data_IF_060178082637
#
_entry.id   IF_060178082637
#
_cell.length_a   1.000
_cell.length_b   1.000
_cell.length_c   1.000
_cell.angle_alpha   90.00
_cell.angle_beta   90.00
_cell.angle_gamma   90.00
#
_symmetry.space_group_name_H-M   'P 1'
#
loop_
_entity.id
_entity.type
_entity.pdbx_description
1 polymer ?
#
# COMPACT_ATOMS: atom_id res chain seq x y z
N UNK A 1 18.99 -7.20 17.34
CA UNK A 1 17.94 -5.83 17.33
C UNK A 1 17.53 -5.53 15.63
N UNK A 2 16.53 -4.95 15.43
CA UNK A 2 16.21 -4.77 13.97
C UNK A 2 15.61 -3.13 14.27
N UNK A 3 16.72 -2.33 13.40
CA UNK A 3 16.39 -0.95 14.03
C UNK A 3 14.74 -0.48 13.62
N UNK A 4 14.37 0.21 14.45
CA UNK A 4 12.85 0.72 13.78
C UNK A 4 12.45 1.51 12.40
N UNK A 5 11.55 1.19 11.73
CA UNK A 5 11.42 1.95 10.58
C UNK A 5 11.55 3.31 9.96
N UNK A 6 11.74 3.84 9.41
CA UNK A 6 12.02 5.60 9.05
C UNK A 6 10.74 6.24 8.51
N UNK A 7 10.60 7.16 9.32
CA UNK A 7 9.10 8.10 8.75
C UNK A 7 9.62 8.52 7.66
N UNK A 8 8.94 9.01 6.81
CA UNK A 8 9.20 9.36 5.69
C UNK A 8 7.89 10.39 4.78
N UNK A 9 8.31 11.51 3.89
CA UNK A 9 7.54 12.55 3.13
C UNK A 9 7.47 12.39 2.11
N UNK A 10 7.72 13.73 1.17
CA UNK A 10 7.60 14.64 -0.07
C UNK A 10 9.37 14.22 -0.38
N UNK A 11 10.10 14.53 0.67
CA UNK A 11 11.31 14.92 0.81
C UNK A 11 12.30 13.42 0.38
N UNK A 12 11.37 12.28 0.45
CA UNK A 12 12.02 11.15 -0.21
C UNK A 12 12.35 11.00 -1.32
N UNK A 13 11.66 12.10 -2.62
CA UNK A 13 11.66 12.31 -3.73
C UNK A 13 13.06 13.14 -4.57
N UNK A 14 14.06 13.66 -3.41
CA UNK A 14 14.75 14.26 -3.33
C UNK A 14 16.09 13.17 -3.83
N UNK A 15 15.68 12.23 -2.89
CA UNK A 15 16.83 10.92 -2.26
C UNK A 15 16.49 9.82 -2.99
N UNK A 16 15.55 9.56 -4.24
CA UNK A 16 14.47 8.32 -4.91
C UNK A 16 15.69 7.30 -4.89
N UNK A 17 16.98 7.64 -5.38
CA UNK A 17 17.74 6.22 -5.66
C UNK A 17 17.93 5.55 -3.79
N UNK A 18 18.02 6.21 -3.28
CA UNK A 18 17.95 5.63 -1.77
C UNK A 18 17.19 4.42 -1.90
N UNK A 19 16.27 4.23 -2.30
CA UNK A 19 15.28 3.31 -2.20
C UNK A 19 15.38 2.34 -3.54
N UNK A 20 16.09 2.76 -4.19
CA UNK A 20 16.57 1.54 -5.45
C UNK A 20 17.72 0.77 -4.81
N UNK A 21 17.19 -0.46 -5.58
CA UNK A 21 18.28 -1.85 -5.52
C UNK A 21 17.90 -2.14 -6.86
N UNK A 22 19.63 -3.15 -7.67
CA UNK A 22 19.49 -3.34 -8.76
C UNK A 22 18.99 -5.48 -8.51
N UNK A 23 18.31 -5.68 -9.44
CA UNK A 23 17.15 -6.85 -9.71
C UNK A 23 18.08 -7.87 -9.60
N UNK A 24 19.87 -7.77 -10.17
CA UNK A 24 20.72 -9.04 -10.39
C UNK A 24 21.50 -9.14 -9.00
N UNK A 25 21.91 -8.13 -8.12
CA UNK A 25 22.29 -7.81 -6.94
C UNK A 25 21.32 -8.12 -6.23
N UNK A 26 20.33 -8.59 -6.29
CA UNK A 26 19.01 -8.65 -5.01
C UNK A 26 19.19 -10.31 -5.38
N UNK A 27 19.18 -10.87 -6.71
CA UNK A 27 18.84 -12.00 -7.07
C UNK A 27 20.16 -12.72 -7.17
N UNK A 28 21.55 -12.04 -6.98
CA UNK A 28 22.79 -12.78 -7.18
C UNK A 28 23.49 -13.11 -5.76
N UNK A 29 23.07 -12.02 -5.26
CA UNK A 29 23.98 -11.86 -3.43
C UNK A 29 22.92 -11.59 -2.34
N UNK A 30 23.42 -12.37 -1.46
CA UNK A 30 22.95 -11.99 -0.30
C UNK A 30 22.83 -10.73 0.55
N UNK A 31 24.01 -9.93 0.20
CA UNK A 31 24.21 -8.52 0.54
C UNK A 31 23.17 -7.78 -0.44
N UNK A 32 22.26 -7.70 -1.58
CA UNK A 32 21.77 -7.24 -1.98
C UNK A 32 20.58 -7.74 -1.77
N UNK A 33 20.18 -8.61 -1.44
CA UNK A 33 18.42 -8.88 -0.55
C UNK A 33 18.56 -8.44 0.98
N UNK A 34 19.72 -8.70 1.51
CA UNK A 34 19.81 -7.87 2.45
C UNK A 34 19.18 -5.98 2.31
N UNK A 35 20.36 -5.20 2.12
CA UNK A 35 19.79 -4.29 0.97
C UNK A 35 17.93 -3.82 0.97
N UNK A 36 17.55 -5.03 0.20
CA UNK A 36 16.40 -4.81 -0.30
C UNK A 36 15.26 -4.89 0.90
N UNK A 37 15.44 -6.35 1.47
CA UNK A 37 15.09 -6.30 3.15
C UNK A 37 15.12 -4.96 4.16
N UNK A 38 16.01 -4.47 3.87
CA UNK A 38 16.13 -3.35 5.16
C UNK A 38 15.35 -2.24 4.75
N UNK A 39 15.55 -2.11 3.21
CA UNK A 39 14.47 -0.89 2.74
C UNK A 39 13.08 -0.62 3.01
N UNK A 40 12.63 -2.24 2.54
CA UNK A 40 11.16 -2.74 3.09
C UNK A 40 10.92 -2.70 4.69
N UNK A 41 11.88 -2.81 5.09
CA UNK A 41 11.69 -2.86 6.46
C UNK A 41 11.81 -1.42 7.36
N UNK A 42 12.31 -0.89 7.04
CA UNK A 42 12.60 0.86 7.64
C UNK A 42 12.04 1.47 6.90
N UNK A 43 11.41 1.50 5.25
CA UNK A 43 10.73 2.69 4.87
C UNK A 43 9.42 2.41 4.11
N UNK A 44 8.89 0.86 3.99
CA UNK A 44 8.12 0.28 3.78
C UNK A 44 7.85 0.39 2.42
N UNK A 45 9.32 0.73 1.27
CA UNK A 45 8.88 0.81 -0.14
C UNK A 45 10.24 0.61 -0.56
N UNK A 46 10.48 0.06 -1.76
CA UNK A 46 11.87 0.11 -2.71
C UNK A 46 11.06 -0.17 -3.96
N UNK A 47 12.05 -0.03 -4.83
CA UNK A 47 12.01 -0.18 -6.37
C UNK A 47 13.36 -0.44 -6.41
N UNK A 48 12.85 -2.14 -7.10
CA UNK A 48 13.95 -3.12 -7.76
C UNK A 48 13.60 -2.55 -9.22
N UNK A 49 15.13 -2.62 -9.73
CA UNK A 49 15.23 -1.81 -11.34
C UNK A 49 16.36 -2.96 -12.38
N UNK A 50 16.23 -2.78 -13.28
CA UNK A 50 16.71 -3.39 -14.74
C UNK A 50 16.01 -5.02 -14.44
N UNK A 51 14.50 -5.40 -13.79
CA UNK A 51 13.98 -6.63 -13.71
C UNK A 51 13.73 -6.66 -15.26
N UNK A 52 13.97 -8.56 -15.85
CA UNK A 52 13.78 -8.69 -17.36
C UNK A 52 11.81 -8.08 -17.29
N UNK A 53 11.73 -7.74 -19.06
CA UNK A 53 10.36 -7.86 -19.32
C UNK A 53 9.42 -8.48 -19.54
N UNK A 54 9.58 -9.12 -18.70
CA UNK A 54 8.43 -10.71 -19.22
C UNK A 54 7.72 -11.19 -18.04
N UNK A 55 6.55 -11.37 -18.43
CA UNK A 55 5.43 -12.11 -17.20
C UNK A 55 6.36 -13.19 -16.43
N UNK A 56 6.37 -13.00 -14.94
CA UNK A 56 6.38 -14.22 -13.60
C UNK A 56 7.73 -14.00 -14.10
N UNK A 57 8.59 -13.00 -14.58
CA UNK A 57 10.47 -12.60 -14.29
C UNK A 57 10.74 -12.02 -12.79
N UNK A 58 9.74 -11.83 -12.49
CA UNK A 58 10.04 -11.20 -10.81
C UNK A 58 9.74 -12.50 -9.95
N UNK A 59 9.36 -13.69 -10.24
CA UNK A 59 9.15 -14.95 -9.06
C UNK A 59 10.40 -15.44 -8.70
N UNK A 60 11.40 -15.44 -9.75
CA UNK A 60 12.70 -16.08 -9.09
C UNK A 60 13.18 -15.03 -7.68
N UNK A 61 12.91 -13.49 -7.51
CA UNK A 61 13.34 -12.59 -7.24
C UNK A 61 12.41 -12.78 -5.92
N UNK A 62 11.36 -12.89 -5.82
CA UNK A 62 10.32 -12.87 -4.65
C UNK A 62 10.08 -14.40 -3.97
N UNK A 63 10.57 -15.52 -4.89
CA UNK A 63 11.02 -16.29 -4.11
C UNK A 63 12.37 -16.43 -3.36
N UNK A 64 13.51 -14.97 -3.21
CA UNK A 64 14.12 -15.06 -2.33
C UNK A 64 13.76 -14.96 -0.74
N UNK A 65 12.19 -13.97 -0.48
CA UNK A 65 11.76 -13.79 0.55
C UNK A 65 10.72 -14.95 0.66
N UNK A 66 10.20 -15.28 0.03
CA UNK A 66 9.28 -16.47 0.72
C UNK A 66 8.09 -16.71 -0.48
N UNK A 67 7.32 -17.85 -0.57
CA UNK A 67 6.29 -18.29 -1.57
C UNK A 67 5.00 -16.73 -1.75
N UNK A 68 4.99 -16.70 -2.92
CA UNK A 68 4.36 -15.64 -3.31
C UNK A 68 2.79 -15.94 -2.76
N UNK A 69 1.89 -15.04 -1.99
CA UNK A 69 1.01 -15.68 -1.72
C UNK A 69 -0.24 -15.73 -2.66
N UNK A 70 -0.65 -16.90 -2.57
CA UNK A 70 -1.71 -17.06 -3.74
C UNK A 70 -3.07 -16.18 -3.09
N UNK A 71 -3.67 -15.75 -3.90
CA UNK A 71 -5.57 -14.80 -3.71
C UNK A 71 -5.88 -15.34 -4.70
N UNK A 72 -7.69 -14.88 -4.07
CA UNK A 72 -8.65 -15.27 -4.79
C UNK A 72 -8.11 -14.55 -6.59
N UNK A 73 -7.69 -13.42 -6.63
CA UNK A 73 -7.24 -13.09 -8.11
C UNK A 73 -6.34 -13.54 -8.87
N UNK A 74 -5.77 -14.56 -8.32
CA UNK A 74 -4.34 -15.47 -9.09
C UNK A 74 -3.75 -14.85 -8.53
N UNK A 75 -2.43 -15.68 -9.33
CA UNK A 75 -1.32 -15.03 -9.00
C UNK A 75 0.10 -15.52 -10.23
N UNK A 76 0.39 -14.17 -11.06
CA UNK A 76 0.16 -13.35 -10.89
C UNK A 76 -1.15 -12.88 -11.62
N UNK A 77 -1.24 -11.55 -10.87
CA UNK A 77 -2.71 -11.16 -11.93
C UNK A 77 -2.18 -9.39 -12.20
N UNK A 78 -2.83 -9.33 -13.82
CA UNK A 78 -2.13 -8.41 -14.86
C UNK A 78 -3.23 -6.68 -14.61
N UNK A 79 -2.92 -5.61 -13.96
CA UNK A 79 -3.29 -4.27 -14.14
C UNK A 79 -2.97 -3.94 -15.40
N UNK A 80 -4.60 -3.85 -16.18
CA UNK A 80 -4.92 -3.62 -17.40
C UNK A 80 -5.84 -2.80 -17.29
N UNK A 81 -6.35 -1.59 -18.69
CA UNK A 81 -7.60 -1.36 -19.13
C UNK A 81 -8.16 -2.30 -19.59
N UNK A 82 -9.47 -2.39 -18.92
CA UNK A 82 -10.21 -3.85 -20.23
C UNK A 82 -11.72 -3.07 -20.20
N UNK A 83 -12.34 -3.54 -21.47
CA UNK A 83 -13.73 -2.68 -21.44
C UNK A 83 -14.63 -3.35 -20.40
N UNK A 84 -15.36 -2.97 -19.89
CA UNK A 84 -16.60 -3.30 -18.51
C UNK A 84 -15.56 -3.67 -16.86
N UNK A 85 -14.79 -2.93 -16.81
CA UNK A 85 -13.83 -3.36 -15.66
C UNK A 85 -15.16 -3.65 -14.38
N UNK A 86 -14.89 -4.68 -13.52
CA UNK A 86 -15.54 -5.05 -12.31
C UNK A 86 -14.26 -4.68 -11.58
N UNK A 87 -13.30 -4.18 -11.60
CA UNK A 87 -12.69 -3.34 -10.37
C UNK A 87 -11.75 -2.09 -10.73
N UNK A 88 -12.19 -1.38 -10.21
CA UNK A 88 -11.29 0.36 -10.31
C UNK A 88 -9.77 0.23 -11.07
N UNK A 89 -9.00 -0.55 -10.26
CA UNK A 89 -7.57 -1.02 -11.10
C UNK A 89 -7.58 -1.45 -12.50
N UNK A 90 -8.52 -1.86 -13.21
CA UNK A 90 -9.15 -2.30 -14.81
C UNK A 90 -9.27 -1.24 -15.48
N UNK A 91 -9.15 0.16 -15.23
CA UNK A 91 -9.88 1.60 -15.38
C UNK A 91 -8.71 2.40 -16.21
N UNK A 92 -8.83 3.33 -16.84
CA UNK A 92 -7.75 4.83 -16.85
C UNK A 92 -8.41 5.69 -16.48
N UNK A 93 -8.84 5.48 -14.95
CA UNK A 93 -8.76 6.34 -14.02
C UNK A 93 -8.31 6.40 -12.96
N UNK A 94 -7.22 7.42 -12.45
CA UNK A 94 -6.72 7.79 -11.36
C UNK A 94 -6.87 7.38 -10.04
N UNK A 95 -6.24 6.09 -9.69
CA UNK A 95 -6.61 5.75 -8.47
C UNK A 95 -5.58 6.66 -7.29
N UNK A 96 -6.58 6.81 -5.84
CA UNK A 96 -6.42 7.27 -4.85
C UNK A 96 -5.27 6.50 -4.07
N UNK A 97 -4.64 7.10 -3.02
CA UNK A 97 -3.48 6.19 -2.15
C UNK A 97 -4.96 5.39 -1.57
N UNK A 98 -4.03 3.94 -1.54
CA UNK A 98 -5.32 2.96 -0.86
C UNK A 98 -4.14 1.79 -0.62
N UNK A 99 -4.45 1.04 0.32
CA UNK A 99 -4.13 -0.73 0.52
C UNK A 99 -5.15 -1.81 -0.30
N UNK A 100 -4.76 -2.21 -0.56
CA UNK A 100 -5.28 -3.28 -1.24
C UNK A 100 -5.67 -4.78 -0.43
N UNK A 101 -6.74 -4.91 -0.57
CA UNK A 101 -7.69 -6.02 0.74
C UNK A 101 -7.52 -5.86 1.76
N UNK A 102 -8.01 -4.56 2.15
CA UNK A 102 -8.47 -4.13 3.52
C UNK A 102 -9.21 -4.70 4.20
N UNK A 103 -10.37 -5.97 3.85
CA UNK A 103 -11.34 -6.73 4.04
C UNK A 103 -10.47 -8.19 4.63
N UNK A 104 -9.79 -8.76 4.67
CA UNK A 104 -9.24 -9.61 4.66
C UNK A 104 -8.20 -9.20 6.57
N UNK A 105 -8.49 -10.11 6.95
CA UNK A 105 -8.42 -10.18 8.93
C UNK A 105 -6.37 -10.22 8.75
N UNK A 106 -6.19 -11.10 7.46
CA UNK A 106 -4.74 -10.58 7.60
C UNK A 106 -4.44 -10.14 6.02
N UNK A 107 -4.19 -9.03 5.77
CA UNK A 107 -3.59 -8.37 4.58
C UNK A 107 -2.64 -9.18 4.62
N UNK A 108 -2.47 -8.90 2.74
CA UNK A 108 -0.74 -9.32 2.24
C UNK A 108 0.44 -8.14 2.93
N UNK A 109 2.01 -9.16 3.40
CA UNK A 109 2.56 -8.13 4.35
C UNK A 109 2.98 -6.86 2.84
N UNK A 110 3.06 -7.28 1.99
CA UNK A 110 4.09 -6.57 0.70
C UNK A 110 3.09 -6.93 -0.46
N UNK A 111 3.17 -5.81 -1.21
CA UNK A 111 2.94 -5.91 -2.75
C UNK A 111 4.17 -5.42 -3.80
N UNK A 112 4.11 -6.14 -4.75
CA UNK A 112 4.88 -6.30 -5.89
C UNK A 112 4.52 -5.65 -6.87
N UNK A 113 4.32 -4.42 -8.08
CA UNK A 113 4.29 -4.08 -8.80
C UNK A 113 5.44 -4.51 -9.72
N UNK A 114 5.49 -4.72 -11.09
CA UNK A 114 6.13 -5.22 -12.03
C UNK A 114 5.93 -4.19 -13.31
N UNK A 115 6.48 -3.74 -13.69
CA UNK A 115 6.33 -2.20 -14.84
C UNK A 115 6.35 -3.26 -16.40
N UNK A 116 5.59 -4.17 -16.89
CA UNK A 116 6.27 -4.39 -17.87
C UNK A 116 6.23 -3.83 -19.40
N UNK A 117 5.05 -2.87 -19.32
CA UNK A 117 4.84 -1.62 -20.83
C UNK A 117 4.54 0.00 -19.46
N UNK A 118 5.11 0.80 -20.08
CA UNK A 118 4.21 1.71 -19.59
C UNK A 118 4.66 3.39 -20.60
N UNK A 119 3.77 2.86 -21.88
CA UNK A 119 3.87 3.46 -23.13
C UNK A 119 2.81 4.77 -23.30
N UNK A 120 1.75 4.77 -21.69
CA UNK A 120 0.75 5.83 -22.11
C UNK A 120 1.31 7.40 -21.65
N UNK A 121 0.28 8.16 -22.02
CA UNK A 121 0.66 9.38 -21.52
C UNK A 121 -0.20 9.13 -19.85
N UNK A 122 0.50 9.78 -18.71
CA UNK A 122 0.09 9.57 -17.31
C UNK A 122 0.70 8.06 -17.11
N UNK A 123 -0.30 7.63 -16.24
CA UNK A 123 0.49 6.03 -15.30
C UNK A 123 1.12 6.16 -14.17
N UNK A 124 1.69 7.51 -13.92
CA UNK A 124 2.40 7.99 -12.81
C UNK A 124 2.16 7.15 -11.61
N UNK A 125 2.88 6.39 -10.99
CA UNK A 125 2.67 5.77 -9.40
C UNK A 125 2.54 7.14 -8.28
N UNK A 126 1.96 6.73 -7.19
CA UNK A 126 2.22 7.72 -6.01
C UNK A 126 2.23 6.66 -4.78
N UNK A 127 2.83 7.17 -3.89
CA UNK A 127 3.01 6.70 -2.16
C UNK A 127 3.35 8.03 -1.27
N UNK A 128 2.66 6.90 0.07
CA UNK A 128 2.58 8.02 0.89
C UNK A 128 2.68 6.86 2.13
N UNK A 129 3.74 7.73 3.08
CA UNK A 129 3.95 6.70 4.00
C UNK A 129 2.66 7.22 5.15
N UNK A 130 1.92 6.35 5.29
CA UNK A 130 0.75 6.07 6.46
C UNK A 130 1.03 6.41 7.91
N UNK A 131 2.26 5.54 8.09
CA UNK A 131 2.53 6.20 9.47
C UNK A 131 2.89 7.21 9.75
N UNK A 132 3.85 8.04 9.05
CA UNK A 132 4.19 9.71 9.04
C UNK A 132 2.83 10.39 8.97
N UNK A 133 1.83 9.87 8.38
CA UNK A 133 0.93 10.79 8.53
C UNK A 133 -0.15 10.65 10.11
N UNK A 134 -0.39 9.02 10.13
CA UNK A 134 -1.13 8.84 11.36
C UNK A 134 0.02 9.72 12.96
N UNK A 135 1.69 9.44 12.54
CA UNK A 135 2.06 10.22 13.19
C UNK A 135 2.26 12.25 13.50
N UNK A 136 1.42 12.44 12.71
CA UNK A 136 1.15 13.78 11.95
C UNK A 136 0.04 13.91 12.89
N UNK A 137 -1.25 13.25 12.73
CA UNK A 137 -2.46 13.32 13.73
C UNK A 137 -1.77 12.87 14.96
N UNK A 138 -1.46 12.32 15.57
CA UNK A 138 -1.13 12.25 16.52
C UNK A 138 -0.60 13.40 17.61
N UNK A 139 0.29 13.87 16.67
CA UNK A 139 0.44 14.98 17.08
C UNK A 139 -0.01 16.43 17.48
N UNK A 140 -1.15 16.58 16.35
CA UNK A 140 -1.61 17.86 16.25
C UNK A 140 -3.02 17.32 15.96
N UNK A 141 -3.53 16.51 16.10
CA UNK A 141 -5.13 16.04 16.07
C UNK A 141 -5.34 14.78 16.67
N UNK A 142 -4.72 14.62 18.15
CA UNK A 142 -5.22 13.58 18.87
C UNK A 142 -6.67 13.12 19.03
N UNK A 143 -7.60 13.77 18.86
CA UNK A 143 -9.05 13.59 18.77
C UNK A 143 -9.48 12.41 17.39
N UNK A 144 -8.79 13.07 16.68
CA UNK A 144 -8.92 12.55 15.28
C UNK A 144 -8.21 11.22 15.52
N UNK A 145 -6.70 10.99 15.67
CA UNK A 145 -6.10 10.18 16.06
C UNK A 145 -6.99 9.18 16.85
N UNK A 146 -6.87 9.17 17.90
CA UNK A 146 -7.46 8.32 18.98
C UNK A 146 -8.88 7.56 18.16
N UNK A 147 -9.88 8.46 17.37
CA UNK A 147 -10.98 7.96 16.77
C UNK A 147 -10.72 6.78 15.70
N UNK A 148 -9.55 7.06 14.89
CA UNK A 148 -9.08 6.21 13.84
C UNK A 148 -8.69 4.75 15.04
N UNK A 149 -7.89 5.07 16.04
CA UNK A 149 -7.50 3.46 16.51
C UNK A 149 -8.23 2.61 17.07
N UNK A 150 -9.42 3.62 17.91
CA UNK A 150 -10.26 3.17 18.71
C UNK A 150 -11.75 2.60 18.04
N UNK A 151 -12.31 2.98 16.87
CA UNK A 151 -13.47 3.10 16.15
C UNK A 151 -13.22 1.63 14.93
N UNK A 152 -13.44 0.69 15.13
CA UNK A 152 -13.39 0.21 13.78
C UNK A 152 -14.30 0.57 12.33
N UNK A 153 -13.74 0.06 11.56
CA UNK A 153 -14.14 0.48 10.08
C UNK A 153 -14.52 -0.58 9.86
N UNK A 154 -15.82 -0.54 9.02
CA UNK A 154 -16.23 -2.00 7.87
C UNK A 154 -15.27 -1.74 6.34
N UNK A 155 -14.52 -2.43 6.09
CA UNK A 155 -14.10 -3.17 4.99
C UNK A 155 -14.81 -4.09 4.01
N UNK A 156 -15.17 -3.75 2.70
CA UNK A 156 -15.99 -5.25 1.67
C UNK A 156 -15.56 -4.93 0.83
N UNK A 157 -15.77 -6.36 0.26
CA UNK A 157 -15.29 -6.57 -1.20
C UNK A 157 -16.78 -7.78 -1.63
N UNK A 158 -17.65 -6.92 -2.68
CA UNK A 158 -18.49 -7.75 -3.36
C UNK A 158 -18.29 -8.37 -4.80
N UNK A 159 -18.00 -9.55 -4.97
CA UNK A 159 -17.66 -9.41 -6.62
C UNK A 159 -18.92 -10.69 -6.63
N UNK A 160 -20.21 -9.95 -7.81
CA UNK A 160 -21.40 -10.39 -7.90
C UNK A 160 -20.76 -11.42 -9.37
N UNK A 161 -19.98 -11.63 -10.10
CA UNK A 161 -19.35 -12.68 -10.57
C UNK A 161 -18.83 -14.10 -10.10
N UNK A 162 -18.35 -13.99 -9.09
CA UNK A 162 -18.01 -15.19 -8.38
C UNK A 162 -18.81 -15.34 -7.05
N UNK A 163 -19.72 -14.41 -6.95
CA UNK A 163 -21.12 -14.68 -5.46
C UNK A 163 -20.65 -14.75 -4.70
N UNK A 164 -19.20 -14.29 -4.20
CA UNK A 164 -18.42 -13.97 -3.13
C UNK A 164 -18.77 -12.39 -2.29
N UNK A 165 -19.00 -12.35 -0.82
CA UNK A 165 -19.25 -11.39 0.10
C UNK A 165 -17.86 -11.97 0.72
N UNK A 166 -17.00 -11.32 1.05
CA UNK A 166 -16.11 -10.76 2.20
C UNK A 166 -15.88 -9.76 2.53
N UNK A 167 -15.87 -9.36 4.27
CA UNK A 167 -15.57 -8.47 5.17
C UNK A 167 -15.27 -8.40 6.01
N UNK A 168 -14.74 -7.51 6.45
CA UNK A 168 -13.38 -7.27 8.06
C UNK A 168 -13.66 -6.13 8.23
N UNK A 169 -14.07 -5.72 9.88
CA UNK A 169 -13.83 -4.89 11.15
C UNK A 169 -12.68 -4.48 11.31
N UNK A 170 -11.73 -3.44 11.41
CA UNK A 170 -10.64 -2.94 11.62
C UNK A 170 -10.48 -1.44 12.01
N UNK A 171 -9.65 -1.20 12.68
CA UNK A 171 -9.42 0.01 13.05
C UNK A 171 -8.37 0.80 11.75
N UNK A 172 -8.90 1.99 11.19
CA UNK A 172 -8.10 2.73 10.09
C UNK A 172 -6.27 2.77 10.29
N UNK A 173 -6.37 2.77 11.99
CA UNK A 173 -4.64 2.78 12.08
C UNK A 173 -4.48 1.96 13.95
N UNK A 174 -4.13 0.42 13.30
CA UNK A 174 -3.38 -0.58 14.58
C UNK A 174 -2.06 -0.16 14.83
N UNK A 175 -2.52 -0.04 16.00
CA UNK A 175 -1.16 -0.19 17.10
C UNK A 175 -0.73 -1.47 18.13
N UNK A 176 0.45 -1.77 18.32
CA UNK A 176 0.79 -2.46 19.06
C UNK A 176 0.57 -2.37 20.47
N UNK A 177 0.84 -3.64 21.12
CA UNK A 177 0.60 -3.33 22.66
C UNK A 177 1.37 -2.12 23.61
N UNK A 178 2.65 -1.97 22.86
CA UNK A 178 3.60 -1.24 23.66
C UNK A 178 3.50 0.72 22.76
N UNK A 179 2.51 0.50 21.87
CA UNK A 179 1.71 1.78 21.63
C UNK A 179 2.46 2.36 19.88
N UNK A 180 3.18 1.27 19.50
CA UNK A 180 3.99 1.86 18.48
C UNK A 180 3.22 1.27 17.29
N UNK A 181 3.32 1.83 16.07
CA UNK A 181 2.21 1.55 14.73
C UNK A 181 2.54 0.80 14.36
N UNK A 182 1.55 -0.06 13.93
CA UNK A 182 1.24 -1.54 13.77
C UNK A 182 0.87 -1.90 11.87
N UNK A 183 -0.43 -0.95 11.80
CA UNK A 183 -0.65 -1.17 9.92
C UNK A 183 -1.57 0.19 9.94
N UNK A 184 -1.34 0.55 8.43
CA UNK A 184 -2.80 0.96 8.12
C UNK A 184 -3.95 0.75 7.73
N UNK A 185 -5.11 0.51 7.43
CA UNK A 185 -6.27 0.27 6.19
C UNK A 185 -6.91 1.77 6.05
N UNK A 186 -6.94 1.79 4.95
CA UNK A 186 -7.47 3.14 3.92
C UNK A 186 -7.88 2.54 2.60
N UNK A 187 -9.18 2.31 1.91
CA UNK A 187 -9.54 2.47 1.32
C UNK A 187 -11.04 3.45 0.49
N UNK A 188 -11.21 4.27 0.20
CA UNK A 188 -12.45 4.16 0.01
C UNK A 188 -13.24 4.12 -0.28
N UNK A 189 -12.93 3.26 -1.61
CA UNK A 189 -13.66 2.54 -2.60
C UNK A 189 -14.18 0.80 -1.78
N UNK A 190 -13.62 0.70 -1.10
CA UNK A 190 -13.81 -0.35 -0.29
C UNK A 190 -14.49 -0.36 1.30
N UNK A 191 -14.61 0.97 2.03
CA UNK A 191 -15.03 0.83 3.14
C UNK A 191 -16.47 1.21 2.65
N UNK A 192 -17.17 0.30 3.94
CA UNK A 192 -18.91 0.12 3.87
C UNK A 192 -19.09 0.87 4.90
N UNK A 193 -20.99 0.73 4.96
CA UNK A 193 -21.31 2.04 5.87
C UNK A 193 -20.90 1.33 7.35
N UNK A 194 -21.05 2.64 8.10
CA UNK A 194 -20.25 2.76 9.26
C UNK A 194 -21.28 2.18 10.25
N UNK A 195 -20.59 0.94 11.20
CA UNK A 195 -21.62 -0.28 12.02
C UNK A 195 -20.51 0.52 13.57
N UNK A 196 -21.66 1.28 13.81
CA UNK A 196 -21.01 2.14 15.22
C UNK A 196 -22.18 3.00 15.83
N UNK A 197 -21.94 3.27 16.78
CA UNK A 197 -22.67 3.76 18.15
C UNK A 197 -23.13 5.45 16.89
N UNK A 198 -24.67 5.63 16.88
CA UNK A 198 -24.84 6.91 15.92
C UNK A 198 -24.27 7.96 16.53
N UNK A 199 -24.09 8.51 17.79
CA UNK A 199 -23.05 9.38 18.17
C UNK A 199 -21.75 9.50 17.70
N UNK A 200 -21.02 8.29 17.28
CA UNK A 200 -19.88 8.40 16.73
C UNK A 200 -19.73 8.80 15.13
N UNK A 201 -21.03 8.65 14.44
CA UNK A 201 -21.13 8.95 13.07
C UNK A 201 -20.02 9.83 12.62
N UNK A 202 -20.40 10.84 13.40
CA UNK A 202 -19.95 12.74 12.44
C UNK A 202 -18.57 12.68 13.28
N UNK A 203 -17.84 11.98 14.30
CA UNK A 203 -16.58 11.85 14.65
C UNK A 203 -15.84 11.20 13.41
N UNK A 204 -16.46 9.79 13.13
CA UNK A 204 -15.54 8.85 12.37
C UNK A 204 -15.08 9.32 10.87
N UNK A 205 -16.73 9.86 10.34
CA UNK A 205 -17.07 10.51 8.75
C UNK A 205 -15.77 11.65 8.82
N UNK A 206 -15.87 12.80 10.21
CA UNK A 206 -14.62 13.70 10.53
C UNK A 206 -13.34 12.81 10.50
N UNK A 207 -13.21 12.51 10.91
CA UNK A 207 -11.66 11.44 11.27
C UNK A 207 -11.20 10.62 9.79
N UNK A 208 -12.22 10.12 9.23
CA UNK A 208 -11.81 9.13 8.27
C UNK A 208 -11.50 10.32 6.74
N UNK A 209 -11.87 11.10 6.94
CA UNK A 209 -11.82 12.39 5.84
C UNK A 209 -10.81 13.31 5.70
N UNK A 210 -10.49 13.62 7.08
CA UNK A 210 -9.00 14.25 7.25
C UNK A 210 -7.96 13.22 7.27
N UNK A 211 -7.93 11.83 7.46
CA UNK A 211 -6.94 11.63 7.56
C UNK A 211 -6.81 10.86 6.08
N UNK A 212 -7.97 10.84 5.16
CA UNK A 212 -7.91 10.78 3.80
C UNK A 212 -7.27 12.17 3.23
N UNK A 213 -7.69 13.20 3.32
CA UNK A 213 -7.05 14.39 2.93
C UNK A 213 -5.69 14.53 2.74
N UNK A 214 -5.14 13.97 4.14
CA UNK A 214 -3.50 13.80 4.49
C UNK A 214 -2.91 12.77 3.92
N UNK A 215 -3.50 11.70 3.62
CA UNK A 215 -2.33 10.87 2.95
C UNK A 215 -2.25 10.95 1.04
N UNK A 216 -3.34 12.39 0.67
CA UNK A 216 -3.41 12.67 -0.53
C UNK A 216 -3.00 14.06 -0.78
N UNK A 217 -1.85 14.67 0.50
CA UNK A 217 -1.59 15.97 0.85
C UNK A 217 -0.02 15.79 0.20
N UNK A 218 0.31 16.52 -0.64
CA UNK A 218 1.33 16.79 -1.69
C UNK A 218 2.82 17.27 -0.53
N UNK A 219 2.62 17.15 0.79
CA UNK A 219 3.23 17.15 1.32
C UNK A 219 3.87 15.52 2.32
N UNK A 220 2.97 14.76 1.98
CA UNK A 220 3.46 13.53 2.30
C UNK A 220 3.78 12.80 1.44
N UNK A 221 3.09 12.85 0.05
CA UNK A 221 3.42 11.90 -1.19
C UNK A 221 4.03 12.57 -1.74
N UNK A 222 5.11 10.97 -2.48
CA UNK A 222 6.11 11.28 -3.49
C UNK A 222 5.06 10.30 -5.01
N UNK A 223 5.55 11.43 -6.07
CA UNK A 223 5.17 10.78 -7.54
C UNK A 223 5.87 10.31 -8.15
N UNK A 224 5.83 9.04 -9.01
CA UNK A 224 6.77 8.52 -9.57
C UNK A 224 6.77 8.24 -10.79
N UNK A 225 7.62 7.65 -11.93
CA UNK A 225 7.09 6.45 -13.08
C UNK A 225 8.27 5.62 -13.06
N UNK A 226 6.96 4.13 -13.04
CA UNK A 226 7.87 3.20 -13.29
C UNK A 226 8.32 2.93 -14.82
N UNK A 227 9.34 2.43 -14.87
CA UNK A 227 10.15 2.46 -16.57
C UNK A 227 9.64 0.55 -16.43
N UNK A 228 9.75 0.10 -17.78
CA UNK A 228 9.91 -1.33 -18.15
C UNK A 228 10.99 -1.64 -17.46
N UNK A 229 10.64 -3.07 -16.57
CA UNK A 229 11.80 -4.03 -15.47
C UNK A 229 11.70 -2.89 -14.08
N UNK A 230 11.23 -2.07 -14.16
CA UNK A 230 10.94 -1.82 -12.82
C UNK A 230 9.79 -2.66 -11.84
N UNK A 231 10.39 -2.96 -10.40
CA UNK A 231 9.27 -3.64 -9.44
C UNK A 231 9.27 -2.64 -8.51
N UNK A 232 7.90 -2.36 -8.51
CA UNK A 232 7.45 -1.13 -7.19
C UNK A 232 7.06 -2.27 -6.07
N UNK A 233 7.78 -2.36 -4.66
CA UNK A 233 7.31 -2.97 -3.64
C UNK A 233 6.96 -2.24 -2.37
N UNK A 234 5.98 -2.30 -2.10
CA UNK A 234 5.75 -1.81 -0.40
C UNK A 234 4.20 -2.84 0.26
#
# INVERSE_FOLDING_TARGET
YISPYKLWNKDLKNNFDTICVEHDEILNSDEGLIKWLELLHHTGIAIVKNAPVEEKSAFPLLNRISHVRETFFKTPFEVINIPKPNNSAYTAHALRNHMDLPWFELPPGYQFLHCLINSADGGDSSGVDGFAVAEHLKNNEREIFDTLVNVPLKFRDMDYTQESHRGFHAPAISLTKDGDFHDIRFSVATMDVLDCHPDLMEKVYKAHRLFGRLLHDEKFQINFRLEPGDIYSF
#
